data_IF_813316413771
#
_entry.id   IF_813316413771
#
_cell.length_a   1.000
_cell.length_b   1.000
_cell.length_c   1.000
_cell.angle_alpha   90.00
_cell.angle_beta   90.00
_cell.angle_gamma   90.00
#
_symmetry.space_group_name_H-M   'P 1'
#
loop_
_entity.id
_entity.type
_entity.pdbx_description
1 polymer ?
#
# COMPACT_ATOMS: atom_id res chain seq x y z
N UNK A 1 -0.04 15.93 8.23
CA UNK A 1 -0.93 15.83 7.11
C UNK A 1 -0.20 14.64 7.44
N UNK A 2 -0.77 13.42 6.50
CA UNK A 2 -0.83 11.77 6.68
C UNK A 2 -1.16 11.78 4.94
N UNK A 3 -1.19 10.60 4.95
CA UNK A 3 -1.59 9.61 3.38
C UNK A 3 -2.66 9.77 3.41
N UNK A 4 -4.11 9.70 3.18
CA UNK A 4 -4.98 8.94 2.46
C UNK A 4 -5.21 8.42 1.46
N UNK A 5 -5.80 7.21 1.68
CA UNK A 5 -5.89 6.48 0.39
C UNK A 5 -7.51 6.52 0.32
N UNK A 6 -8.16 6.88 -1.06
CA UNK A 6 -9.42 6.96 -1.34
C UNK A 6 -9.90 6.60 -2.83
N UNK A 7 -10.83 5.79 -3.09
CA UNK A 7 -11.77 5.49 -4.61
C UNK A 7 -11.73 6.85 -5.01
N UNK A 8 -11.15 6.75 -6.33
CA UNK A 8 -11.26 8.01 -7.38
C UNK A 8 -12.51 8.02 -8.08
N UNK A 9 -13.82 8.52 -6.67
CA UNK A 9 -15.19 9.00 -7.81
C UNK A 9 -15.21 10.58 -7.02
N UNK A 10 -15.98 11.38 -7.51
CA UNK A 10 -16.34 12.33 -7.03
C UNK A 10 -17.52 12.81 -6.24
N UNK A 11 -18.12 11.35 -5.92
CA UNK A 11 -19.28 11.13 -5.27
C UNK A 11 -19.36 9.47 -4.89
N UNK A 12 -19.01 9.55 -2.93
CA UNK A 12 -19.31 7.95 -3.24
C UNK A 12 -18.57 7.39 -2.21
N UNK A 13 -19.05 8.26 -1.05
CA UNK A 13 -18.73 7.84 0.64
C UNK A 13 -19.37 6.68 0.83
N UNK A 14 -18.54 5.58 1.56
CA UNK A 14 -19.61 4.64 2.63
C UNK A 14 -19.56 5.61 3.88
N UNK A 15 -21.15 5.71 4.49
CA UNK A 15 -21.34 6.33 5.16
C UNK A 15 -20.35 6.60 6.71
N UNK A 16 -19.46 5.79 7.03
CA UNK A 16 -18.98 5.43 8.43
C UNK A 16 -17.86 4.91 8.24
N UNK A 17 -16.96 4.36 7.30
CA UNK A 17 -15.62 3.87 7.33
C UNK A 17 -14.46 5.06 6.66
N UNK A 18 -13.12 5.17 7.94
CA UNK A 18 -12.28 5.98 7.81
C UNK A 18 -11.32 5.22 7.03
N UNK A 19 -10.99 6.29 5.75
CA UNK A 19 -10.11 5.84 4.29
C UNK A 19 -8.99 5.08 5.11
N UNK A 20 -8.06 4.17 4.60
CA UNK A 20 -6.71 3.62 5.12
C UNK A 20 -5.98 5.10 5.28
N UNK A 21 -5.50 4.93 6.33
CA UNK A 21 -4.19 6.47 6.53
C UNK A 21 -3.09 6.17 7.16
N UNK A 22 -2.18 6.86 6.75
CA UNK A 22 -0.53 6.25 7.50
C UNK A 22 -0.55 7.96 7.49
N UNK A 23 0.44 8.15 8.48
CA UNK A 23 1.36 9.48 8.50
C UNK A 23 2.97 8.74 7.64
N UNK A 24 3.31 10.37 6.76
CA UNK A 24 4.64 9.85 6.02
C UNK A 24 5.27 9.47 6.84
N UNK A 25 5.87 9.27 7.70
CA UNK A 25 7.02 8.56 8.40
C UNK A 25 6.20 7.19 8.46
N UNK A 26 5.03 7.08 8.93
CA UNK A 26 4.46 5.71 9.12
C UNK A 26 4.55 5.14 7.58
N UNK A 27 4.10 5.48 6.50
CA UNK A 27 3.84 4.94 5.33
C UNK A 27 5.30 4.73 5.07
N UNK A 28 6.04 5.29 5.01
CA UNK A 28 7.57 5.11 4.82
C UNK A 28 8.14 3.59 5.25
N UNK A 29 7.73 3.61 6.56
CA UNK A 29 8.35 2.45 7.22
C UNK A 29 7.31 1.13 6.60
N UNK A 30 5.76 1.63 6.35
CA UNK A 30 5.51 0.19 5.77
C UNK A 30 5.98 -0.11 4.49
N UNK A 31 6.38 0.57 3.31
CA UNK A 31 7.20 0.77 2.43
C UNK A 31 7.84 -0.77 2.46
N UNK A 32 9.26 0.14 3.26
CA UNK A 32 10.06 -0.37 3.68
C UNK A 32 10.12 -2.01 3.69
N UNK A 33 9.15 -2.44 5.12
CA UNK A 33 9.24 -3.52 5.26
C UNK A 33 8.18 -4.33 3.99
N UNK A 34 7.83 -4.13 3.06
CA UNK A 34 7.55 -4.57 2.10
C UNK A 34 8.10 -4.35 1.29
N UNK A 35 9.03 -3.94 1.14
CA UNK A 35 9.82 -4.02 0.05
C UNK A 35 11.12 -4.72 0.49
N UNK A 36 11.34 -5.15 1.89
CA UNK A 36 12.34 -5.67 2.31
C UNK A 36 11.70 -7.66 2.34
N UNK A 37 10.44 -7.76 2.59
CA UNK A 37 10.04 -9.16 2.75
C UNK A 37 10.05 -9.68 0.64
N UNK A 38 10.12 -8.97 -0.22
CA UNK A 38 9.90 -9.01 -1.58
C UNK A 38 11.76 -9.45 -2.23
N UNK A 39 12.53 -9.26 -0.89
CA UNK A 39 14.18 -8.54 -1.39
C UNK A 39 14.76 -7.33 -2.03
N UNK A 40 13.84 -6.71 -1.92
CA UNK A 40 13.98 -5.15 -2.35
C UNK A 40 14.77 -4.60 -1.67
N UNK A 41 16.19 -3.49 -1.60
CA UNK A 41 16.76 -2.33 -1.03
C UNK A 41 15.81 -0.91 -1.48
N UNK A 42 15.07 -0.44 -0.54
CA UNK A 42 14.46 0.72 -0.98
C UNK A 42 15.24 2.22 -1.07
N UNK A 43 16.44 1.94 -0.35
CA UNK A 43 17.13 2.91 -0.40
C UNK A 43 18.01 2.94 -1.94
N UNK A 44 17.98 2.02 -2.39
CA UNK A 44 18.92 1.76 -3.35
C UNK A 44 17.89 2.03 -5.35
N UNK A 45 16.35 2.25 -4.78
CA UNK A 45 15.73 2.45 -6.11
C UNK A 45 15.23 3.83 -6.55
N UNK A 46 15.21 3.93 -7.68
CA UNK A 46 14.40 5.36 -8.07
C UNK A 46 13.31 5.27 -7.09
N UNK A 47 13.43 7.47 -6.59
CA UNK A 47 12.79 7.78 -5.36
C UNK A 47 12.65 7.88 -4.36
N UNK A 48 14.25 6.82 -4.18
CA UNK A 48 14.52 6.82 -2.52
C UNK A 48 15.67 7.27 -2.29
N UNK A 49 16.30 7.79 -3.35
CA UNK A 49 17.84 7.93 -3.48
C UNK A 49 18.68 6.91 -4.16
N UNK A 50 18.56 6.23 -4.88
CA UNK A 50 19.36 5.21 -5.71
C UNK A 50 18.62 5.73 -7.00
N UNK A 51 18.83 4.80 -7.88
CA UNK A 51 18.70 4.88 -9.45
C UNK A 51 18.45 3.32 -9.97
N UNK A 52 17.93 2.40 -9.11
CA UNK A 52 17.55 1.18 -9.28
C UNK A 52 15.92 1.16 -9.83
N UNK A 53 15.64 0.57 -11.20
CA UNK A 53 14.70 0.90 -12.15
C UNK A 53 13.49 -0.61 -11.21
N UNK A 54 12.30 0.33 -11.34
CA UNK A 54 11.14 -0.38 -10.58
C UNK A 54 10.97 -1.40 -11.32
N UNK A 55 10.87 -1.57 -12.97
CA UNK A 55 10.49 -2.94 -14.11
C UNK A 55 11.46 -3.72 -13.64
N UNK A 56 12.08 -4.14 -12.98
CA UNK A 56 13.02 -5.06 -12.40
C UNK A 56 12.32 -5.86 -11.34
N UNK A 57 11.35 -5.44 -10.87
CA UNK A 57 10.92 -5.80 -9.74
C UNK A 57 9.32 -6.65 -9.91
N UNK A 58 9.84 -8.36 -10.07
CA UNK A 58 8.64 -9.26 -10.12
C UNK A 58 7.75 -8.71 -9.58
N UNK A 59 7.41 -7.63 -8.89
CA UNK A 59 5.77 -8.36 -7.90
C UNK A 59 5.08 -7.08 -7.98
N UNK A 60 3.87 -7.15 -8.26
CA UNK A 60 2.68 -6.36 -7.83
C UNK A 60 2.59 -4.99 -6.84
N UNK A 61 3.45 -5.90 -5.66
CA UNK A 61 3.83 -4.65 -5.21
C UNK A 61 4.38 -3.35 -5.47
N UNK A 62 5.03 -3.33 -6.41
CA UNK A 62 6.16 -2.13 -7.49
C UNK A 62 5.24 -1.00 -7.47
N UNK A 63 3.98 -1.45 -7.63
CA UNK A 63 3.19 -0.25 -7.64
C UNK A 63 2.42 0.53 -6.42
N UNK A 64 2.58 -0.23 -5.62
CA UNK A 64 2.75 1.25 -4.14
C UNK A 64 3.74 1.63 -3.97
N UNK A 65 4.80 0.62 -3.98
CA UNK A 65 6.39 1.15 -3.76
C UNK A 65 6.82 2.39 -4.81
N UNK A 66 6.67 2.36 -6.04
CA UNK A 66 7.12 3.22 -7.01
C UNK A 66 5.76 4.07 -6.90
N UNK A 67 4.63 4.44 -6.26
CA UNK A 67 3.85 5.35 -6.52
C UNK A 67 4.21 6.74 -5.24
N UNK A 68 4.24 8.02 -5.95
CA UNK A 68 4.71 9.19 -4.90
C UNK A 68 2.97 9.50 -4.06
N UNK A 69 3.27 9.70 -2.67
CA UNK A 69 3.01 10.23 -1.39
C UNK A 69 2.05 11.32 -1.61
N UNK A 70 2.33 12.00 -2.88
CA UNK A 70 1.16 13.32 -2.82
C UNK A 70 0.42 13.31 -4.01
N UNK A 71 0.39 12.46 -5.27
CA UNK A 71 -0.25 12.74 -6.34
C UNK A 71 -0.45 11.36 -6.90
N UNK A 72 -1.29 11.22 -7.86
CA UNK A 72 -1.38 9.84 -8.50
C UNK A 72 -1.95 8.84 -8.65
N UNK A 73 -3.02 8.19 -8.81
CA UNK A 73 -3.78 7.25 -8.92
C UNK A 73 -3.42 5.57 -9.33
N UNK A 74 -3.77 4.41 -8.52
CA UNK A 74 -3.59 3.19 -9.03
C UNK A 74 -4.73 2.95 -9.90
N UNK A 75 -4.10 2.52 -11.37
CA UNK A 75 -5.38 2.15 -12.18
C UNK A 75 -6.25 0.83 -11.29
N UNK A 76 -7.69 0.68 -12.04
CA UNK A 76 -8.17 -0.53 -11.58
C UNK A 76 -7.53 -2.04 -11.70
N UNK A 77 -6.65 -2.01 -12.63
CA UNK A 77 -5.98 -3.16 -13.10
C UNK A 77 -4.78 -3.47 -11.88
N UNK A 78 -4.47 -2.21 -11.94
CA UNK A 78 -2.98 -2.07 -10.82
C UNK A 78 -3.71 -2.81 -9.20
N UNK A 79 -4.90 -2.18 -9.27
CA UNK A 79 -5.32 -2.40 -7.94
C UNK A 79 -5.63 -3.84 -7.82
N UNK A 80 -6.40 -4.44 -8.85
CA UNK A 80 -6.52 -5.73 -9.03
C UNK A 80 -5.18 -7.02 -8.55
N UNK A 81 -4.26 -6.65 -9.04
CA UNK A 81 -2.92 -7.34 -9.00
C UNK A 81 -2.40 -6.79 -7.76
N UNK A 82 -2.22 -5.89 -7.30
CA UNK A 82 -1.97 -4.89 -6.03
C UNK A 82 -2.72 -6.23 -4.66
N UNK A 83 -3.82 -6.03 -5.03
CA UNK A 83 -4.90 -6.54 -3.61
C UNK A 83 -4.27 -7.94 -2.93
N UNK A 84 -3.99 -8.89 -3.49
CA UNK A 84 -3.93 -10.32 -3.73
C UNK A 84 -2.46 -10.21 -3.01
N UNK A 85 -1.51 -9.58 -3.59
CA UNK A 85 -0.16 -9.70 -3.84
C UNK A 85 0.43 -9.01 -2.10
N UNK A 86 -0.59 -8.12 -2.07
CA UNK A 86 -0.46 -7.26 -0.52
C UNK A 86 -0.92 -7.75 0.88
N UNK A 87 -2.00 -8.60 0.61
CA UNK A 87 -3.25 -9.64 1.39
C UNK A 87 -1.88 -10.68 1.89
N UNK A 88 -1.08 -11.18 1.06
CA UNK A 88 -0.15 -12.09 1.06
C UNK A 88 1.34 -11.37 1.79
N UNK A 89 1.43 -10.65 1.49
CA UNK A 89 2.71 -10.23 2.38
C UNK A 89 1.89 -9.59 3.56
N UNK A 90 1.41 -8.92 3.84
CA UNK A 90 0.65 -8.83 5.06
C UNK A 90 0.70 -10.12 6.16
N UNK A 91 0.22 -11.42 5.49
CA UNK A 91 -0.11 -13.09 6.45
C UNK A 91 1.54 -13.48 6.72
N UNK A 92 2.24 -13.06 5.31
CA UNK A 92 3.77 -13.84 5.70
C UNK A 92 4.67 -13.29 6.21
N UNK A 93 4.61 -11.66 6.30
CA UNK A 93 5.33 -10.70 7.67
C UNK A 93 4.82 -11.17 8.74
N UNK A 94 3.45 -11.04 8.65
CA UNK A 94 2.61 -10.86 10.63
C UNK A 94 2.86 -12.77 10.85
N UNK A 95 3.26 -13.69 9.95
CA UNK A 95 3.43 -15.04 10.67
C UNK A 95 4.70 -15.20 11.47
N UNK A 96 3.90 -14.90 12.95
CA UNK A 96 5.17 -15.03 14.25
C UNK A 96 5.31 -14.51 14.88
N UNK A 97 4.35 -12.73 14.63
CA UNK A 97 4.29 -11.94 15.58
C UNK A 97 3.26 -12.38 16.68
N UNK A 98 3.01 -11.89 17.54
CA UNK A 98 2.07 -11.99 18.42
C UNK A 98 1.32 -10.24 18.63
N UNK A 99 0.11 -10.23 19.16
CA UNK A 99 -0.40 -8.75 18.72
C UNK A 99 0.05 -8.13 20.30
N UNK A 100 0.64 -7.07 19.88
CA UNK A 100 1.09 -5.95 20.75
C UNK A 100 2.93 -6.21 21.07
N UNK A 101 3.26 -7.02 19.97
CA UNK A 101 5.09 -7.23 19.99
C UNK A 101 5.27 -5.84 19.12
N UNK A 102 5.10 -5.61 18.01
CA UNK A 102 5.06 -4.63 17.13
C UNK A 102 4.24 -3.46 17.13
N UNK A 103 3.33 -2.47 17.83
CA UNK A 103 1.89 -2.30 17.67
C UNK A 103 2.57 -1.25 16.69
N UNK A 104 3.36 -0.80 16.17
CA UNK A 104 3.94 0.18 14.69
C UNK A 104 2.80 -1.42 13.34
N UNK A 105 3.34 -2.27 13.59
CA UNK A 105 3.26 -3.22 12.49
C UNK A 105 1.69 -3.92 13.00
N UNK A 106 1.06 -3.78 14.17
CA UNK A 106 -0.06 -3.74 14.51
C UNK A 106 -1.01 -2.97 13.92
N UNK A 107 -0.52 -1.69 13.71
CA UNK A 107 -0.96 -0.56 13.23
C UNK A 107 -1.20 -0.74 11.48
N UNK A 108 -0.07 -0.80 10.67
CA UNK A 108 0.10 -1.21 9.86
C UNK A 108 -0.66 -3.02 8.94
N UNK A 109 -0.75 -3.62 9.52
CA UNK A 109 -1.42 -4.99 9.27
C UNK A 109 -3.12 -4.60 9.19
N UNK A 110 -3.78 -3.86 9.89
CA UNK A 110 -4.73 -3.34 10.17
C UNK A 110 -4.72 -2.19 9.14
N UNK A 111 -4.45 -1.11 8.97
CA UNK A 111 -4.75 -0.16 7.76
C UNK A 111 -4.23 -0.60 6.69
N UNK A 112 -3.08 -1.73 6.66
CA UNK A 112 -2.45 -2.71 5.14
C UNK A 112 -4.27 -3.40 4.66
N UNK A 113 -4.60 -4.32 5.60
CA UNK A 113 -5.86 -4.99 5.31
C UNK A 113 -7.35 -3.93 4.89
N UNK A 114 -7.42 -2.90 5.26
CA UNK A 114 -8.22 -1.72 4.81
C UNK A 114 -7.83 -1.12 3.28
N UNK A 115 -6.64 -1.10 3.09
CA UNK A 115 -6.24 -0.58 1.96
C UNK A 115 -6.57 -2.29 0.69
N UNK A 116 -6.19 -3.30 1.35
CA UNK A 116 -6.65 -4.82 0.00
C UNK A 116 -8.27 -4.47 0.15
N UNK A 117 -9.05 -3.83 1.15
CA UNK A 117 -10.49 -4.24 0.66
C UNK A 117 -10.81 -2.73 -0.11
N UNK A 118 -10.22 -1.80 0.25
CA UNK A 118 -9.91 -0.58 -1.17
C UNK A 118 -9.56 -0.84 -2.43
N UNK A 119 -8.73 -1.46 -2.66
CA UNK A 119 -8.00 -2.13 -3.43
C UNK A 119 -8.66 -3.22 -4.73
N UNK A 120 -9.46 -3.73 -3.81
CA UNK A 120 -10.70 -5.14 -4.07
C UNK A 120 -12.15 -3.96 -4.61
N UNK A 121 -12.28 -3.56 -3.99
CA UNK A 121 -13.75 -2.66 -4.39
C UNK A 121 -13.29 -1.51 -5.27
N UNK A 122 -12.13 -1.03 -5.48
CA UNK A 122 -11.80 -0.32 -7.18
C UNK A 122 -11.35 -0.71 -7.96
N UNK A 123 -10.75 -2.44 -7.75
CA UNK A 123 -11.05 -3.07 -9.09
C UNK A 123 -12.34 -3.69 -9.62
N UNK A 124 -13.24 -4.39 -8.72
CA UNK A 124 -14.57 -4.08 -8.77
C UNK A 124 -15.64 -3.36 -9.63
N UNK A 125 -15.42 -2.56 -8.97
CA UNK A 125 -16.23 -0.74 -9.35
C UNK A 125 -15.44 -0.81 -11.04
N UNK A 126 -14.19 -0.20 -11.03
CA UNK A 126 -13.48 -0.73 -12.82
C UNK A 126 -13.20 1.06 -12.11
N UNK A 127 -13.04 1.38 -10.84
CA UNK A 127 -12.52 3.04 -10.47
C UNK A 127 -11.09 2.86 -9.77
N UNK A 128 -10.59 4.04 -10.03
CA UNK A 128 -8.86 4.32 -9.48
C UNK A 128 -8.88 3.99 -8.07
N UNK A 129 -8.21 4.24 -7.51
CA UNK A 129 -7.10 4.46 -5.93
C UNK A 129 -6.67 5.99 -6.18
N UNK A 130 -6.61 6.88 -5.49
CA UNK A 130 -6.55 8.31 -5.52
C UNK A 130 -5.75 8.35 -4.22
N UNK A 131 -4.13 8.78 -4.20
CA UNK A 131 -3.68 9.04 -2.82
C UNK A 131 -3.59 10.52 -2.84
N UNK A 132 -3.96 10.88 -1.51
CA UNK A 132 -4.42 12.48 -1.24
C UNK A 132 -4.15 12.72 0.31
#
# INVERSE_FOLDING_TARGET
MGLDLRVGREEGRLPNDPWPSWSYLGFGQFRRRLAQHIGVDLDQMHGFGGDGDWTTVPSPLRHLLDHSDCDGELTPQQASELAPALQRALQEIGCGVEPGDDPGWDYDQKTGAELVQLLELCARESVPVEFC
#
